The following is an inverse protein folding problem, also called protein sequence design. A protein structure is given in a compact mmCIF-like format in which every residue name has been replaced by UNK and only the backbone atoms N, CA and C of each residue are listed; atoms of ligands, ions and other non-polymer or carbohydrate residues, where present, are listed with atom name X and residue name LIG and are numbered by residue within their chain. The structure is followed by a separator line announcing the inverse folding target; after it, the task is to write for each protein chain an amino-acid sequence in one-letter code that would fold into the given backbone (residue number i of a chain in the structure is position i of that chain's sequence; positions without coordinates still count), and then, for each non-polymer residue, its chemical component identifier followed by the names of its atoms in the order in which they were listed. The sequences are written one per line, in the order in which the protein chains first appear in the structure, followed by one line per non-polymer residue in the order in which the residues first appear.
data_IF_717323030039
#
_entry.id   IF_717323030039
#
_cell.length_a   1.000
_cell.length_b   1.000
_cell.length_c   1.000
_cell.angle_alpha   90.00
_cell.angle_beta   90.00
_cell.angle_gamma   90.00
#
_symmetry.space_group_name_H-M   'P 1'
#
loop_
_entity.id
_entity.type
_entity.pdbx_description
1 polymer ?
#
# COMPACT_ATOMS: atom_id res chain seq x y z
N UNK A 1 -4.56 17.74 20.11
CA UNK A 1 -3.81 16.44 19.86
C UNK A 1 -2.85 17.20 18.36
N UNK A 2 -1.88 16.76 18.26
CA UNK A 2 -1.35 16.73 16.72
C UNK A 2 -1.99 15.72 16.26
N UNK A 3 -1.93 16.10 15.21
CA UNK A 3 -2.45 14.74 13.95
C UNK A 3 -1.47 14.08 13.66
N UNK A 4 -1.15 12.52 13.42
CA UNK A 4 -0.23 11.18 13.28
C UNK A 4 -0.88 10.62 12.53
N UNK A 5 0.06 10.76 11.58
CA UNK A 5 -0.02 9.65 10.00
C UNK A 5 0.93 8.36 9.87
N UNK A 6 0.18 7.07 9.53
CA UNK A 6 1.10 6.06 9.98
C UNK A 6 0.36 5.38 8.35
N UNK A 7 1.78 5.55 7.90
CA UNK A 7 1.41 4.56 5.98
C UNK A 7 2.15 3.42 6.26
N UNK A 8 2.10 1.89 5.84
CA UNK A 8 2.27 1.18 6.45
C UNK A 8 2.61 0.22 4.67
N UNK A 9 3.89 0.44 3.84
CA UNK A 9 3.93 -0.47 3.21
C UNK A 9 4.22 -1.80 3.36
N UNK A 10 4.12 -2.82 2.63
CA UNK A 10 4.27 -4.04 3.00
C UNK A 10 4.66 -5.10 1.83
N UNK A 11 5.01 -6.42 1.79
CA UNK A 11 5.15 -7.42 1.25
C UNK A 11 3.80 -7.90 1.18
N UNK A 12 3.43 -8.83 0.23
CA UNK A 12 2.09 -9.99 -0.38
C UNK A 12 2.49 -10.55 0.82
N UNK A 13 1.74 -11.60 1.94
CA UNK A 13 2.00 -12.39 2.52
C UNK A 13 2.22 -12.14 4.24
N UNK A 14 2.77 -10.63 4.67
CA UNK A 14 3.49 -10.45 5.60
C UNK A 14 3.07 -10.13 6.67
N UNK A 15 1.23 -10.00 6.65
CA UNK A 15 1.01 -9.69 7.69
C UNK A 15 0.26 -8.31 7.88
N UNK A 16 1.19 -7.07 6.54
CA UNK A 16 1.20 -5.52 7.18
C UNK A 16 -0.07 -5.36 7.25
N UNK A 17 -1.26 -5.81 6.16
CA UNK A 17 -2.61 -5.25 5.95
C UNK A 17 -3.53 -5.36 8.08
N UNK A 18 -3.43 -6.53 8.28
CA UNK A 18 -3.68 -7.06 9.67
C UNK A 18 -2.92 -6.18 10.54
N UNK A 19 -1.90 -5.59 10.53
CA UNK A 19 -1.16 -5.39 11.34
C UNK A 19 -1.61 -4.02 11.34
N UNK A 20 -1.71 -3.11 10.16
CA UNK A 20 -2.18 -2.00 10.28
C UNK A 20 -3.48 -1.18 10.97
N UNK A 21 -4.44 -2.93 10.62
CA UNK A 21 -5.75 -3.08 11.19
C UNK A 21 -5.81 -2.85 12.93
N UNK A 22 -5.21 -3.21 13.17
CA UNK A 22 -5.01 -3.40 14.83
C UNK A 22 -4.09 -2.58 15.08
N UNK A 23 -2.65 -2.01 14.52
CA UNK A 23 -2.32 -0.41 15.45
C UNK A 23 -3.84 0.52 15.52
N UNK A 24 -4.21 0.70 14.17
CA UNK A 24 -5.21 1.95 14.02
C UNK A 24 -6.52 1.12 14.99
N UNK A 25 -6.73 0.18 15.37
CA UNK A 25 -7.76 0.08 16.78
C UNK A 25 -7.45 0.40 17.87
N UNK A 26 -5.60 0.16 18.00
CA UNK A 26 -5.49 0.19 19.51
C UNK A 26 -5.07 1.93 19.59
N UNK A 27 -4.88 3.02 18.52
CA UNK A 27 -5.07 4.14 18.46
C UNK A 27 -6.01 4.81 18.79
N UNK A 28 -7.27 4.67 18.14
CA UNK A 28 -8.36 5.22 17.94
C UNK A 28 -7.94 5.84 16.67
N UNK A 29 -7.44 5.21 15.87
CA UNK A 29 -6.96 6.12 14.15
C UNK A 29 -8.42 5.88 13.58
N UNK A 30 -8.25 6.62 12.35
CA UNK A 30 -9.18 5.78 11.24
C UNK A 30 -8.35 5.04 10.34
N UNK A 31 -9.04 4.03 9.78
CA UNK A 31 -8.31 3.05 8.79
C UNK A 31 -8.46 3.09 7.52
N UNK A 32 -7.70 2.90 6.79
CA UNK A 32 -7.60 3.49 4.82
C UNK A 32 -6.95 2.23 4.58
N UNK A 33 -7.67 1.29 3.40
CA UNK A 33 -7.21 0.70 2.63
C UNK A 33 -8.09 0.61 1.49
N UNK A 34 -9.05 -0.58 1.53
CA UNK A 34 -9.92 -0.47 0.01
C UNK A 34 -10.66 0.20 0.44
N UNK A 35 -11.02 1.34 1.36
CA UNK A 35 -12.49 2.16 1.50
C UNK A 35 -11.99 3.54 0.65
N UNK A 36 -10.27 3.81 0.26
CA UNK A 36 -9.74 5.00 -0.54
C UNK A 36 -10.04 4.49 -1.90
N UNK A 37 -10.30 3.25 -2.36
CA UNK A 37 -11.37 3.32 -3.64
C UNK A 37 -12.12 3.90 -4.22
N UNK A 38 -13.21 3.93 -3.41
CA UNK A 38 -14.83 4.29 -3.59
C UNK A 38 -14.69 5.82 -3.78
N UNK A 39 -13.65 6.61 -2.58
CA UNK A 39 -13.88 7.72 -2.92
C UNK A 39 -12.57 8.40 -4.34
N UNK A 40 -11.68 7.80 -4.59
CA UNK A 40 -10.70 7.66 -5.93
C UNK A 40 -11.87 7.28 -7.00
N UNK A 41 -12.49 6.28 -7.15
CA UNK A 41 -13.88 6.37 -8.09
C UNK A 41 -14.53 7.31 -8.90
N UNK A 42 -15.49 8.00 -6.68
CA UNK A 42 -15.91 8.99 -7.60
C UNK A 42 -15.25 10.28 -7.72
N UNK A 43 -14.16 10.65 -7.30
CA UNK A 43 -13.06 11.62 -7.93
C UNK A 43 -13.00 11.63 -9.79
N UNK A 44 -12.20 10.47 -9.67
CA UNK A 44 -12.12 10.05 -11.25
C UNK A 44 -13.05 9.93 -12.43
N UNK A 45 -14.08 9.54 -11.73
CA UNK A 45 -15.53 9.01 -12.77
C UNK A 45 -14.99 7.81 -13.13
N UNK A 46 -13.94 6.74 -13.03
CA UNK A 46 -13.76 5.38 -13.32
C UNK A 46 -14.25 4.62 -12.33
N UNK A 47 -14.43 3.26 -13.07
CA UNK A 47 -14.85 2.19 -12.17
C UNK A 47 -14.22 1.30 -11.17
N UNK A 48 -14.97 1.32 -9.79
CA UNK A 48 -14.10 1.00 -8.87
C UNK A 48 -12.86 -0.43 -9.01
N UNK A 49 -13.69 -1.23 -9.86
CA UNK A 49 -12.96 -2.71 -10.14
C UNK A 49 -11.25 -2.11 -11.03
N UNK A 50 -11.55 -0.93 -11.74
CA UNK A 50 -10.15 -0.12 -12.45
C UNK A 50 -9.40 0.31 -11.47
N UNK A 51 -9.79 0.75 -10.56
CA UNK A 51 -8.94 1.55 -9.44
C UNK A 51 -8.41 0.35 -8.50
N UNK A 52 -9.02 -0.05 -8.28
CA UNK A 52 -8.87 -1.29 -7.54
C UNK A 52 -6.89 -2.42 -8.09
N UNK A 53 -7.47 -2.58 -9.43
CA UNK A 53 -6.11 -3.11 -9.71
C UNK A 53 -5.00 -2.29 -10.22
N UNK A 54 -5.44 -0.82 -10.38
CA UNK A 54 -4.18 0.11 -11.30
C UNK A 54 -4.18 1.04 -10.06
N UNK A 55 -4.47 1.77 -8.93
CA UNK A 55 -3.81 2.51 -7.93
C UNK A 55 -2.88 1.46 -7.41
N UNK A 56 -2.53 0.62 -6.83
CA UNK A 56 -1.74 -0.07 -6.26
C UNK A 56 -0.68 -0.83 -7.00
N UNK A 57 -1.30 -0.94 -7.73
CA UNK A 57 -0.28 -2.06 -8.60
C UNK A 57 -0.35 -1.81 -9.91
N UNK A 58 0.98 -2.04 -10.69
CA UNK A 58 1.15 -1.95 -11.94
C UNK A 58 0.18 -2.79 -12.92
N UNK A 59 -0.38 -2.33 -14.34
CA UNK A 59 -1.48 -3.15 -14.92
C UNK A 59 -0.53 -4.65 -14.90
N UNK A 60 -1.60 -6.09 -15.22
CA UNK A 60 -0.28 -6.66 -16.09
C UNK A 60 -0.45 -7.08 -17.09
N UNK A 61 1.04 -7.15 -17.59
CA UNK A 61 1.17 -7.12 -18.87
C UNK A 61 0.90 -8.06 -19.47
N UNK A 62 -0.19 -7.48 -21.09
CA UNK A 62 -0.71 -8.20 -21.62
C UNK A 62 -0.02 -7.52 -23.03
N UNK A 63 0.10 -8.01 -23.74
CA UNK A 63 0.64 -7.75 -25.03
C UNK A 63 -0.05 -6.60 -26.32
N UNK A 64 -1.70 -6.13 -25.58
CA UNK A 64 -2.39 -5.09 -26.13
C UNK A 64 -2.54 -3.88 -24.48
N UNK A 65 -1.91 -4.08 -23.92
CA UNK A 65 -2.31 -3.13 -22.60
C UNK A 65 -1.37 -1.45 -22.93
N UNK A 66 -0.47 -1.51 -23.48
CA UNK A 66 0.43 -0.27 -24.80
C UNK A 66 -0.53 0.50 -25.18
N UNK A 67 -1.73 -0.94 -26.51
CA UNK A 67 -1.82 -0.20 -27.78
C UNK A 67 -3.36 0.38 -27.62
N UNK A 68 -3.94 0.25 -26.20
CA UNK A 68 -5.05 0.62 -25.65
C UNK A 68 -5.20 1.73 -24.75
N UNK A 69 -3.74 2.13 -24.00
CA UNK A 69 -3.60 3.19 -22.58
C UNK A 69 -4.22 4.75 -23.94
N UNK A 70 -5.46 4.63 -23.38
CA UNK A 70 -6.17 5.37 -24.24
C UNK A 70 -5.69 6.93 -23.24
N UNK A 71 -4.97 7.77 -24.15
CA UNK A 71 -4.36 9.11 -23.89
C UNK A 71 -5.70 9.92 -23.90
N UNK A 72 -5.95 11.21 -23.11
CA UNK A 72 -6.84 12.38 -23.08
C UNK A 72 -6.06 13.41 -23.94
N UNK A 73 -6.75 14.46 -24.21
CA UNK A 73 -6.62 15.59 -24.66
C UNK A 73 -5.39 16.19 -24.39
N UNK A 74 -5.21 15.68 -23.34
CA UNK A 74 -4.03 16.63 -22.46
C UNK A 74 -2.25 15.55 -22.60
N UNK A 75 -2.78 14.06 -23.06
CA UNK A 75 -1.61 13.00 -23.40
C UNK A 75 -1.43 12.33 -21.91
N UNK A 76 -2.42 12.91 -21.17
CA UNK A 76 -2.48 12.14 -19.86
C UNK A 76 -2.83 10.15 -19.99
N UNK A 77 -2.05 9.44 -19.34
CA UNK A 77 -2.71 7.89 -19.26
C UNK A 77 -3.59 8.04 -18.17
N UNK A 78 -4.87 6.86 -18.00
CA UNK A 78 -5.98 6.79 -17.25
C UNK A 78 -4.82 6.50 -15.98
N UNK A 79 -3.83 5.55 -15.67
CA UNK A 79 -2.92 5.59 -14.83
C UNK A 79 -2.40 6.37 -14.40
N UNK A 80 -1.98 7.30 -15.03
CA UNK A 80 -1.77 9.05 -14.46
C UNK A 80 -3.19 9.60 -13.75
N UNK A 81 -3.82 9.87 -14.39
CA UNK A 81 -4.96 10.16 -13.54
C UNK A 81 -5.51 9.67 -12.10
N UNK A 82 -5.64 8.28 -12.25
CA UNK A 82 -5.90 7.28 -11.22
C UNK A 82 -4.84 7.45 -9.65
N UNK A 83 -3.72 7.90 -10.08
CA UNK A 83 -2.65 8.12 -9.09
C UNK A 83 -2.90 9.70 -8.87
N UNK A 84 -2.80 10.85 -9.61
CA UNK A 84 -3.65 12.19 -9.51
C UNK A 84 -4.47 12.05 -8.49
N UNK A 85 -5.55 11.35 -8.70
CA UNK A 85 -6.77 11.30 -7.94
C UNK A 85 -6.60 10.95 -6.43
N UNK A 86 -5.51 9.68 -6.63
CA UNK A 86 -5.01 8.88 -4.63
C UNK A 86 -4.28 9.95 -4.32
N UNK A 87 -3.40 10.71 -5.07
CA UNK A 87 -2.84 11.46 -4.27
C UNK A 87 -3.71 12.92 -3.61
N UNK A 88 -4.29 13.50 -4.37
CA UNK A 88 -5.67 14.22 -3.80
C UNK A 88 -6.36 13.37 -2.53
N UNK A 89 -6.96 12.27 -2.83
CA UNK A 89 -7.30 11.55 -1.76
C UNK A 89 -6.55 11.41 -0.33
N UNK A 90 -5.67 11.09 -1.08
CA UNK A 90 -4.26 10.71 0.45
C UNK A 90 -4.18 12.00 1.40
N UNK A 91 -4.01 13.13 0.57
CA UNK A 91 -3.57 14.17 1.32
C UNK A 91 -4.92 14.78 2.09
N UNK A 92 -6.01 14.93 1.45
CA UNK A 92 -7.48 14.80 1.94
C UNK A 92 -7.28 14.04 3.27
N UNK A 93 -7.36 12.75 3.38
CA UNK A 93 -7.52 11.82 4.40
C UNK A 93 -6.54 12.43 5.79
N UNK A 94 -5.03 12.84 5.40
CA UNK A 94 -4.27 12.91 6.26
C UNK A 94 -4.24 14.68 6.54
N UNK A 95 -5.05 15.48 6.18
CA UNK A 95 -5.86 16.65 6.98
C UNK A 95 -6.53 16.18 7.91
N UNK A 96 -7.34 15.71 7.56
CA UNK A 96 -9.08 15.44 7.94
C UNK A 96 -8.59 15.13 9.49
N UNK A 97 -8.06 14.16 9.72
CA UNK A 97 -7.91 13.10 10.87
C UNK A 97 -6.60 12.15 10.99
N UNK A 98 -6.06 11.71 12.03
CA UNK A 98 -5.31 10.64 12.64
C UNK A 98 -5.27 9.30 11.99
N UNK A 99 -4.60 8.32 11.09
CA UNK A 99 -5.14 7.69 10.39
C UNK A 99 -3.86 7.14 10.50
N UNK A 100 -4.29 5.84 9.57
CA UNK A 100 -3.22 4.31 9.40
C UNK A 100 -3.72 4.12 8.08
N UNK A 101 -2.79 4.62 6.87
CA UNK A 101 -2.94 4.57 5.46
C UNK A 101 -2.16 2.74 5.11
N UNK A 102 -2.76 2.20 4.27
CA UNK A 102 -1.90 0.76 3.97
C UNK A 102 -1.86 0.92 2.19
N UNK A 103 -0.69 0.92 2.06
CA UNK A 103 0.51 1.22 1.03
C UNK A 103 0.14 2.27 -0.24
N UNK A 104 0.02 2.30 -1.80
CA UNK A 104 -0.73 3.48 -2.15
C UNK A 104 0.41 4.73 -2.30
N UNK A 105 1.86 4.04 -2.05
CA UNK A 105 2.86 5.77 -2.49
C UNK A 105 2.52 6.20 -1.40
N UNK A 106 1.83 6.31 0.14
CA UNK A 106 1.30 7.03 0.63
C UNK A 106 2.18 7.68 1.72
N UNK A 107 3.63 6.76 1.67
CA UNK A 107 4.98 7.12 2.39
C UNK A 107 5.77 8.42 1.51
N UNK A 108 5.62 7.84 0.13
CA UNK A 108 5.89 9.16 -1.00
C UNK A 108 5.30 10.09 -1.26
N UNK A 109 3.77 10.12 -0.99
CA UNK A 109 3.07 11.21 -1.45
C UNK A 109 2.88 12.32 0.30
N UNK A 110 3.23 11.50 1.10
CA UNK A 110 3.29 12.21 2.18
C UNK A 110 4.51 12.88 2.83
N UNK A 111 5.46 12.78 2.08
CA UNK A 111 7.20 12.45 2.40
C UNK A 111 7.51 14.27 2.98
N UNK A 112 7.00 15.05 2.60
CA UNK A 112 7.42 16.33 3.18
C UNK A 112 6.08 16.96 4.74
N UNK A 113 5.95 15.68 5.19
CA UNK A 113 5.42 16.09 6.21
C UNK A 113 5.86 15.20 7.56
N UNK A 114 5.90 16.34 8.74
CA UNK A 114 6.78 15.92 9.77
C UNK A 114 6.10 14.78 10.72
N UNK A 115 4.83 14.89 10.60
CA UNK A 115 3.92 14.29 11.48
C UNK A 115 3.44 12.63 10.88
N UNK A 116 4.40 12.14 10.22
CA UNK A 116 4.20 11.16 9.45
C UNK A 116 4.97 9.95 9.98
N UNK A 117 4.72 8.88 10.07
CA UNK A 117 5.39 7.84 10.72
C UNK A 117 5.02 6.94 9.44
N UNK A 118 6.45 6.38 8.81
CA UNK A 118 6.43 5.56 7.44
C UNK A 118 7.22 4.40 7.55
N UNK A 119 6.15 3.09 7.48
CA UNK A 119 6.56 1.48 7.95
C UNK A 119 6.44 0.73 6.89
N UNK A 120 7.65 -0.16 6.87
CA UNK A 120 7.90 -1.33 5.99
C UNK A 120 7.61 -2.29 6.33
N UNK A 121 6.27 -3.55 6.34
CA UNK A 121 6.39 -4.48 7.14
C UNK A 121 6.56 -5.77 5.70
N UNK A 122 7.08 -7.06 6.21
CA UNK A 122 8.19 -7.72 5.45
C UNK A 122 7.94 -9.01 6.23
N UNK A 123 8.24 -10.27 5.89
CA UNK A 123 8.57 -11.44 6.44
C UNK A 123 9.36 -12.46 5.66
N UNK A 124 9.94 -13.60 5.90
CA UNK A 124 10.04 -14.45 5.54
C UNK A 124 9.07 -15.86 4.84
N UNK A 125 10.31 -16.30 3.89
CA UNK A 125 9.29 -16.60 2.65
C UNK A 125 8.50 -18.21 3.04
N UNK A 126 9.02 -18.74 4.01
CA UNK A 126 8.37 -19.80 4.31
C UNK A 126 6.69 -19.54 5.31
N UNK A 127 6.79 -18.68 6.16
CA UNK A 127 5.95 -17.94 6.99
C UNK A 127 4.52 -17.41 5.54
N UNK A 128 5.46 -16.21 4.76
CA UNK A 128 4.72 -16.11 4.07
C UNK A 128 3.63 -16.91 3.18
N UNK A 129 4.35 -17.91 2.93
CA UNK A 129 3.93 -19.14 2.00
C UNK A 129 2.77 -19.40 2.84
N UNK A 130 2.73 -20.14 3.72
CA UNK A 130 1.96 -20.90 4.60
C UNK A 130 0.94 -19.81 4.88
N UNK A 131 0.57 -18.69 5.31
CA UNK A 131 -0.10 -17.67 5.02
C UNK A 131 -1.44 -17.48 4.04
N UNK A 132 -0.31 -17.72 3.03
CA UNK A 132 -1.36 -17.36 1.39
C UNK A 132 -1.75 -18.63 1.22
N UNK A 133 -1.45 -19.53 1.61
CA UNK A 133 -2.05 -20.98 1.30
C UNK A 133 -3.09 -21.01 2.48
N UNK A 134 -3.23 -20.76 3.72
CA UNK A 134 -4.13 -20.98 4.98
C UNK A 134 -5.58 -19.82 4.19
N UNK A 135 -5.11 -18.33 3.50
CA UNK A 135 -5.61 -17.75 3.77
C UNK A 135 -6.44 -17.37 2.22
N UNK A 136 -5.81 -18.40 0.97
CA UNK A 136 -6.43 -18.41 -0.57
C UNK A 136 -6.47 -19.72 -0.58
N UNK A 137 -6.53 -20.74 0.34
CA UNK A 137 -6.81 -22.31 -0.03
C UNK A 137 -5.95 -22.46 -1.84
N UNK A 138 -4.76 -22.11 -1.36
CA UNK A 138 -3.88 -22.79 -2.73
C UNK A 138 -2.85 -23.30 -2.26
N UNK A 139 -2.26 -23.92 -3.15
CA UNK A 139 -0.68 -24.80 -2.95
C UNK A 139 0.21 -23.93 -2.67
N UNK A 140 1.43 -24.15 -2.22
CA UNK A 140 2.57 -24.09 -2.23
C UNK A 140 3.52 -22.96 -3.28
N UNK A 141 2.97 -23.96 -4.10
CA UNK A 141 3.50 -23.42 -5.74
C UNK A 141 3.15 -22.33 -6.07
N UNK A 142 1.55 -22.54 -6.04
CA UNK A 142 0.43 -21.04 -6.24
C UNK A 142 0.83 -20.01 -5.47
N UNK A 143 0.55 -20.15 -3.94
CA UNK A 143 1.39 -18.98 -3.23
C UNK A 143 2.75 -17.94 -3.58
N UNK A 144 3.42 -18.95 -3.91
CA UNK A 144 4.90 -18.22 -4.38
C UNK A 144 4.79 -17.57 -5.12
N UNK A 145 3.88 -17.78 -6.57
CA UNK A 145 3.75 -17.62 -8.54
C UNK A 145 2.83 -16.45 -7.59
N UNK A 146 1.68 -16.22 -6.93
CA UNK A 146 0.76 -14.88 -5.99
C UNK A 146 2.02 -13.76 -5.25
N UNK A 147 3.09 -14.29 -4.76
CA UNK A 147 3.54 -13.28 -3.64
C UNK A 147 4.45 -12.56 -4.85
N UNK A 148 4.93 -13.48 -5.26
CA UNK A 148 5.95 -12.87 -7.20
C UNK A 148 5.44 -11.76 -8.04
N UNK A 149 4.34 -11.95 -7.97
CA UNK A 149 3.44 -11.71 -9.15
C UNK A 149 2.91 -9.77 -8.28
N UNK A 150 2.30 -10.26 -7.24
CA UNK A 150 1.36 -9.00 -6.60
C UNK A 150 2.73 -7.82 -5.87
N UNK A 151 4.17 -8.58 -5.54
CA UNK A 151 5.26 -7.97 -4.98
C UNK A 151 6.06 -7.07 -6.30
N UNK A 152 6.05 -8.23 -7.19
CA UNK A 152 6.72 -7.19 -8.72
C UNK A 152 5.84 -6.22 -8.85
N UNK A 153 4.59 -6.09 -9.18
CA UNK A 153 3.40 -4.98 -9.50
C UNK A 153 3.47 -3.95 -8.95
N UNK A 154 3.79 -4.49 -7.31
CA UNK A 154 3.84 -3.03 -6.43
C UNK A 154 5.24 -2.15 -6.28
N UNK A 155 6.49 -3.02 -6.59
CA UNK A 155 7.69 -2.72 -6.92
C UNK A 155 8.07 -2.03 -8.10
N UNK A 156 6.91 -2.03 -9.03
CA UNK A 156 6.75 -1.01 -10.64
C UNK A 156 6.02 0.11 -10.51
N UNK A 157 5.08 -0.20 -9.59
CA UNK A 157 3.95 0.65 -9.52
C UNK A 157 4.71 1.71 -8.60
N UNK A 158 5.43 1.42 -7.61
CA UNK A 158 6.26 2.32 -6.83
C UNK A 158 7.21 3.03 -7.44
N UNK A 159 8.55 2.41 -7.86
CA UNK A 159 9.79 3.16 -8.58
C UNK A 159 8.75 3.73 -9.91
N UNK A 160 8.22 3.68 -10.34
CA UNK A 160 7.44 4.19 -11.16
C UNK A 160 7.24 5.97 -11.07
N UNK A 161 6.37 5.88 -10.14
CA UNK A 161 5.85 7.27 -9.76
C UNK A 161 6.70 8.16 -8.92
N UNK A 162 7.71 7.23 -7.73
CA UNK A 162 8.07 7.70 -6.77
C UNK A 162 9.90 8.03 -7.25
N UNK A 163 10.27 7.08 -8.48
CA UNK A 163 11.45 7.31 -8.51
C UNK A 163 12.59 6.68 -7.48
N UNK A 164 11.84 5.87 -6.78
CA UNK A 164 12.53 5.56 -5.25
C UNK A 164 12.36 3.88 -5.44
N UNK A 165 13.30 3.12 -5.10
CA UNK A 165 12.76 1.68 -4.79
C UNK A 165 11.96 0.95 -3.72
N UNK A 166 11.37 0.64 -4.09
CA UNK A 166 10.43 -0.43 -2.75
C UNK A 166 10.78 -1.08 -2.35
N UNK A 167 10.91 -1.06 -0.83
CA UNK A 167 11.73 -1.98 -0.21
C UNK A 167 13.04 -1.29 0.37
N UNK A 168 13.48 -0.44 0.30
CA UNK A 168 14.76 0.28 0.70
C UNK A 168 14.81 0.73 1.98
N UNK A 169 15.27 0.16 2.83
CA UNK A 169 14.99 0.53 4.04
C UNK A 169 14.90 2.41 4.54
N UNK A 170 15.95 2.86 3.72
CA UNK A 170 15.96 4.36 3.89
C UNK A 170 14.65 5.11 3.44
N UNK A 171 13.92 4.62 2.98
CA UNK A 171 12.45 5.39 2.47
C UNK A 171 11.50 5.27 3.67
N UNK A 172 11.44 4.41 4.81
CA UNK A 172 11.00 4.25 6.09
C UNK A 172 11.64 4.53 7.29
N UNK A 173 10.81 4.84 8.00
CA UNK A 173 11.16 5.40 9.28
C UNK A 173 11.03 3.90 9.91
N UNK A 174 10.51 2.66 10.04
CA UNK A 174 10.86 1.64 10.71
C UNK A 174 10.28 0.84 9.55
N UNK A 175 11.33 -0.68 9.53
CA UNK A 175 11.23 -1.75 8.89
C UNK A 175 11.24 -2.96 9.81
N UNK A 176 10.20 -4.14 9.82
CA UNK A 176 9.65 -4.58 10.67
C UNK A 176 9.81 -6.48 9.83
N UNK A 177 10.28 -7.19 10.37
CA UNK A 177 10.15 -8.55 10.34
C UNK A 177 8.68 -9.17 10.92
N UNK A 178 7.77 -9.15 10.33
CA UNK A 178 7.02 -9.97 10.72
C UNK A 178 7.30 -11.68 11.47
N UNK A 179 7.86 -12.31 10.30
CA UNK A 179 7.90 -13.65 10.51
C UNK A 179 9.11 -13.76 11.67
N UNK A 180 9.58 -13.04 12.18
CA UNK A 180 10.42 -13.06 13.09
C UNK A 180 10.43 -12.48 14.18
N UNK A 181 9.45 -11.24 14.86
CA UNK A 181 9.14 -10.60 15.75
C UNK A 181 7.73 -10.61 16.56
N UNK A 182 6.91 -11.73 15.09
CA UNK A 182 5.35 -11.67 15.28
C UNK A 182 4.54 -10.38 15.34
N UNK A 183 3.41 -10.33 14.89
CA UNK A 183 2.40 -9.31 14.62
C UNK A 183 2.20 -8.61 15.90
N UNK A 184 1.85 -8.94 16.93
CA UNK A 184 1.68 -8.71 18.35
C UNK A 184 2.90 -7.52 18.60
N UNK A 185 3.76 -7.80 18.47
CA UNK A 185 5.32 -7.08 18.90
C UNK A 185 5.47 -6.27 17.62
N UNK A 186 5.19 -6.86 16.47
CA UNK A 186 5.05 -5.33 14.89
C UNK A 186 3.92 -4.45 15.57
N UNK A 187 3.31 -4.90 16.37
CA UNK A 187 1.74 -3.38 16.35
C UNK A 187 2.40 -2.49 17.53
N UNK A 188 2.77 -3.41 18.80
CA UNK A 188 3.57 -2.46 19.61
C UNK A 188 4.53 -1.47 19.40
N UNK A 189 5.47 -1.85 18.80
CA UNK A 189 6.57 -1.28 17.93
C UNK A 189 5.90 0.06 17.31
N UNK A 190 5.29 -0.02 16.88
CA UNK A 190 4.38 1.02 16.04
C UNK A 190 3.65 2.00 16.43
N UNK A 191 3.41 1.45 17.68
CA UNK A 191 2.19 1.64 18.71
C UNK A 191 3.16 2.68 19.41
N UNK A 192 4.42 2.48 19.70
CA UNK A 192 5.41 2.73 20.38
C UNK A 192 6.31 3.95 19.91
N UNK A 193 6.38 4.08 18.95
CA UNK A 193 6.52 4.94 17.77
C UNK A 193 5.78 6.25 17.53
N UNK A 194 4.40 6.49 18.29
CA UNK A 194 3.73 7.61 17.54
C UNK A 194 3.43 7.90 19.00
N UNK A 195 3.37 7.69 20.22
CA UNK A 195 3.17 7.84 21.48
C UNK A 195 4.75 8.87 21.93
#
# INVERSE_FOLDING_TARGET
MDKKIITISREFGSGGRFIGEEVAKKLGFAYYDKNIIGQIAEKSGLAPEYIRESAELSPKKGLFAYAFAGRDITGKSVEDLVYETQRKVILELAEKESCVIIGRNADFILKDRDDVLNVFIYGDLPEKVERICRLYHVSEQEAVRMMTDIDKRRMTNYNFYTEQKWGKASNYTVCLNSSRIGYERCEEIIVGCVK
#
